data_IF_305702779895
#
_entry.id   IF_305702779895
#
_cell.length_a   1.000
_cell.length_b   1.000
_cell.length_c   1.000
_cell.angle_alpha   90.00
_cell.angle_beta   90.00
_cell.angle_gamma   90.00
#
_symmetry.space_group_name_H-M   'P 1'
#
loop_
_entity.id
_entity.type
_entity.pdbx_description
1 polymer ?
#
# COMPACT_ATOMS: atom_id res chain seq x y z
N UNK A 1 5.49 0.36 -0.18
CA UNK A 1 4.68 1.01 -1.35
C UNK A 1 3.31 -0.10 -1.73
N UNK A 2 2.48 0.53 -1.89
CA UNK A 2 0.96 0.26 -2.17
C UNK A 2 0.83 0.96 -3.36
N UNK A 3 -0.09 0.08 -4.49
CA UNK A 3 -0.55 0.40 -5.57
C UNK A 3 -2.04 0.05 -6.05
N UNK A 4 -2.48 0.31 -6.97
CA UNK A 4 -3.82 -0.68 -7.04
C UNK A 4 -3.48 -1.38 -8.57
N UNK A 5 -3.80 -2.92 -8.15
CA UNK A 5 -4.01 -3.79 -8.86
C UNK A 5 -4.16 -3.99 -10.09
N UNK A 6 -5.30 -3.07 -10.05
CA UNK A 6 -6.67 -3.60 -11.37
C UNK A 6 -6.46 -2.63 -12.53
N UNK A 7 -5.40 -1.78 -12.33
CA UNK A 7 -4.70 -0.50 -13.69
C UNK A 7 -3.44 0.18 -13.08
N UNK A 8 -1.99 -0.87 -13.44
CA UNK A 8 -1.61 -0.26 -12.24
C UNK A 8 0.39 0.35 -13.34
N UNK A 9 -0.40 1.40 -14.18
CA UNK A 9 1.41 2.02 -14.35
C UNK A 9 1.76 2.95 -13.12
N UNK A 10 0.99 3.00 -12.26
CA UNK A 10 1.51 3.35 -10.86
C UNK A 10 2.49 2.70 -10.11
N UNK A 11 1.98 1.31 -10.24
CA UNK A 11 2.66 0.25 -9.36
C UNK A 11 3.95 0.19 -10.07
N UNK A 12 4.40 0.34 -12.08
CA UNK A 12 5.28 -0.36 -12.26
C UNK A 12 6.23 0.95 -12.37
N UNK A 13 5.29 2.35 -12.34
CA UNK A 13 6.87 3.73 -11.71
C UNK A 13 7.37 3.66 -10.46
N UNK A 14 6.04 2.96 -9.50
CA UNK A 14 6.50 3.21 -7.98
C UNK A 14 6.77 1.69 -7.58
N UNK A 15 6.97 0.78 -8.46
CA UNK A 15 7.90 -0.36 -8.46
C UNK A 15 9.71 -0.12 -7.85
N UNK A 16 10.21 0.47 -9.13
CA UNK A 16 11.27 1.42 -9.33
C UNK A 16 11.24 2.30 -7.75
N UNK A 17 10.94 2.85 -7.92
CA UNK A 17 10.82 3.92 -6.51
C UNK A 17 11.42 3.03 -5.21
N UNK A 18 10.15 2.47 -4.97
CA UNK A 18 10.05 1.68 -3.65
C UNK A 18 11.19 0.66 -3.73
N UNK A 19 11.55 -0.06 -4.48
CA UNK A 19 13.04 -1.05 -4.64
C UNK A 19 14.15 -0.36 -3.89
N UNK A 20 14.37 0.91 -3.81
CA UNK A 20 15.57 2.33 -3.52
C UNK A 20 15.64 2.08 -2.34
N UNK A 21 14.24 1.84 -1.37
CA UNK A 21 14.31 1.40 -0.07
C UNK A 21 14.19 0.44 0.17
N UNK A 22 14.30 -1.07 -0.33
CA UNK A 22 14.41 -2.31 -0.08
C UNK A 22 13.10 -2.41 0.22
N UNK A 23 11.70 -1.77 -0.16
CA UNK A 23 10.36 -1.85 0.30
C UNK A 23 9.70 -3.12 -0.72
N UNK A 24 8.90 -3.67 -0.42
CA UNK A 24 8.01 -4.64 -1.33
C UNK A 24 7.00 -3.39 -2.05
N UNK A 25 6.77 -3.45 -3.17
CA UNK A 25 5.62 -3.43 -3.88
C UNK A 25 4.29 -4.31 -3.46
N UNK A 26 3.12 -3.52 -2.82
CA UNK A 26 2.33 -4.65 -2.84
C UNK A 26 1.17 -3.65 -3.29
N UNK A 27 -0.31 -4.72 -3.99
CA UNK A 27 -1.08 -4.42 -4.79
C UNK A 27 -2.27 -4.49 -3.97
N UNK A 28 -3.47 -3.76 -4.66
CA UNK A 28 -4.35 -4.19 -3.93
C UNK A 28 -5.72 -3.47 -4.77
N UNK A 29 -7.28 -3.75 -4.35
CA UNK A 29 -8.27 -3.10 -5.45
C UNK A 29 -8.52 -1.27 -4.81
N UNK A 30 -8.65 -0.60 -5.74
CA UNK A 30 -9.08 0.32 -5.80
C UNK A 30 -9.78 0.59 -4.70
N UNK A 31 -10.94 0.36 -4.33
CA UNK A 31 -11.93 0.40 -3.39
C UNK A 31 -11.84 -0.40 -1.62
N UNK A 32 -11.19 -1.61 -1.47
CA UNK A 32 -11.16 -2.28 -1.04
C UNK A 32 -9.48 -2.92 -0.83
N UNK A 33 -9.01 -2.74 0.46
CA UNK A 33 -7.94 -3.91 0.98
C UNK A 33 -7.86 -4.81 1.28
N UNK A 34 -7.09 -5.36 -0.17
CA UNK A 34 -7.20 -7.13 -0.64
C UNK A 34 -6.60 -7.71 0.68
N UNK A 35 -7.42 -8.92 0.65
CA UNK A 35 -6.70 -9.47 1.96
C UNK A 35 -5.57 -9.89 2.41
N UNK A 36 -4.53 -10.36 1.35
CA UNK A 36 -3.72 -10.86 0.99
C UNK A 36 -2.37 -9.93 1.72
N UNK A 37 -3.04 -8.40 1.07
CA UNK A 37 -1.82 -7.43 1.23
C UNK A 37 -2.13 -7.25 2.49
N UNK A 38 -3.81 -6.87 3.20
CA UNK A 38 -4.09 -6.45 4.69
C UNK A 38 -2.82 -7.90 5.98
N UNK A 39 -3.37 -9.15 5.62
CA UNK A 39 -2.58 -10.02 5.90
C UNK A 39 -0.65 -9.86 5.99
N UNK A 40 -0.30 -9.30 4.86
CA UNK A 40 1.26 -9.07 4.51
C UNK A 40 1.80 -7.71 5.28
N UNK A 41 1.02 -7.01 5.61
CA UNK A 41 1.31 -5.70 6.23
C UNK A 41 0.98 -5.63 7.94
N UNK A 42 0.20 -6.51 8.64
CA UNK A 42 -0.03 -6.87 9.50
C UNK A 42 1.06 -7.68 10.38
N UNK A 43 1.72 -8.87 9.81
CA UNK A 43 2.52 -9.81 9.44
C UNK A 43 3.92 -8.77 9.90
N UNK A 44 4.06 -7.68 8.84
CA UNK A 44 5.43 -7.16 8.72
C UNK A 44 5.42 -5.83 9.81
N UNK A 45 4.05 -5.26 9.90
CA UNK A 45 3.81 -4.11 10.91
C UNK A 45 4.75 -3.61 11.40
N UNK A 46 5.53 -4.36 12.27
CA UNK A 46 6.87 -4.17 13.00
C UNK A 46 8.02 -3.81 12.81
N UNK A 47 8.07 -3.80 10.90
CA UNK A 47 8.91 -3.38 10.04
C UNK A 47 8.70 -2.93 9.36
N UNK A 48 7.54 -1.76 9.63
CA UNK A 48 7.44 -0.99 8.42
C UNK A 48 7.73 0.19 9.13
N UNK A 49 8.77 1.28 8.48
CA UNK A 49 8.81 2.42 9.05
C UNK A 49 8.25 3.45 8.17
N UNK A 50 8.41 3.43 6.96
CA UNK A 50 7.25 4.63 6.41
C UNK A 50 6.47 3.48 5.33
N UNK A 51 5.56 3.92 4.64
CA UNK A 51 4.51 4.22 3.50
C UNK A 51 4.64 5.23 2.25
N UNK A 52 4.24 4.71 1.20
CA UNK A 52 4.14 5.10 -0.01
C UNK A 52 3.10 4.37 -0.80
N UNK A 53 2.10 5.78 -1.11
CA UNK A 53 0.83 5.16 -2.05
C UNK A 53 1.39 5.81 -3.25
N UNK A 54 1.42 5.12 -4.07
CA UNK A 54 1.48 5.67 -5.67
C UNK A 54 -0.01 5.58 -6.38
N UNK A 55 -0.27 6.30 -6.97
CA UNK A 55 -1.41 7.03 -7.48
C UNK A 55 -2.63 7.77 -6.72
N UNK A 56 -3.64 8.74 -7.30
CA UNK A 56 -4.62 9.33 -6.94
C UNK A 56 -5.57 8.41 -6.23
N UNK A 57 -6.66 9.22 -5.84
CA UNK A 57 -7.66 8.93 -4.58
C UNK A 57 -8.58 7.55 -5.58
N UNK A 58 -8.79 7.88 -6.72
CA UNK A 58 -9.32 6.72 -7.94
C UNK A 58 -8.69 5.78 -8.23
N UNK A 59 -7.03 5.21 -7.91
CA UNK A 59 -6.38 4.32 -8.23
C UNK A 59 -6.56 3.44 -6.71
N UNK A 60 -6.37 4.51 -5.42
CA UNK A 60 -6.36 4.19 -4.27
C UNK A 60 -6.97 4.88 -3.28
N UNK A 61 -8.51 4.30 -2.81
CA UNK A 61 -9.52 5.02 -1.86
C UNK A 61 -9.01 5.56 -0.51
N UNK A 62 -9.31 6.34 -0.17
CA UNK A 62 -8.69 7.09 1.08
C UNK A 62 -9.32 6.18 2.53
N UNK A 63 -10.60 4.91 2.01
CA UNK A 63 -10.58 3.87 3.16
C UNK A 63 -9.37 2.66 2.84
N UNK A 64 -8.71 2.43 1.85
CA UNK A 64 -7.84 1.74 1.38
C UNK A 64 -6.35 2.15 2.11
N UNK A 65 -6.28 3.44 2.13
CA UNK A 65 -5.14 4.33 2.48
C UNK A 65 -5.44 3.76 4.51
N UNK A 66 -6.26 4.29 4.59
CA UNK A 66 -6.32 3.94 6.70
C UNK A 66 -6.34 2.77 6.48
N UNK A 67 -7.42 1.34 6.23
CA UNK A 67 -6.75 0.48 6.26
C UNK A 67 -5.82 -0.44 6.34
N UNK A 68 -4.79 0.60 5.55
CA UNK A 68 -3.57 -0.20 5.22
C UNK A 68 -2.53 0.77 6.38
N UNK A 69 -2.69 1.84 6.76
CA UNK A 69 -2.40 2.74 8.01
C UNK A 69 -2.36 1.76 9.08
N UNK A 70 -3.80 1.42 9.40
CA UNK A 70 -4.36 0.24 10.92
C UNK A 70 -3.71 -0.81 10.64
N UNK A 71 -3.63 -0.94 9.25
CA UNK A 71 -3.09 -2.63 9.37
C UNK A 71 -1.23 -2.49 10.11
N UNK A 72 -0.89 -1.84 9.71
CA UNK A 72 0.81 -1.38 10.57
C UNK A 72 0.70 -0.70 11.89
N UNK A 73 -0.17 -0.53 12.32
CA UNK A 73 -0.28 0.14 13.66
C UNK A 73 -0.24 1.91 13.32
N UNK A 74 -0.08 2.03 12.22
CA UNK A 74 -0.26 4.09 12.37
C UNK A 74 -1.40 4.38 13.03
N UNK A 75 -1.29 5.39 13.63
CA UNK A 75 -2.72 6.21 14.40
C UNK A 75 -3.30 6.70 12.76
N UNK A 76 -4.72 6.93 12.61
CA UNK A 76 -5.17 7.51 11.51
C UNK A 76 -5.48 8.82 11.77
N UNK A 77 -4.75 9.61 11.43
CA UNK A 77 -5.23 11.09 11.73
C UNK A 77 -5.12 11.93 10.67
#
# INVERSE_FOLDING_TARGET
GLASGANFPDALAGGAHIARFSGPMLLTDPSTLSPATQAYLTAKASSVVAGFLYGGTSAVSESVRTAAQVSIGGSAT
#
